data_IF_017304254743
#
_entry.id   IF_017304254743
#
_cell.length_a   1.000
_cell.length_b   1.000
_cell.length_c   1.000
_cell.angle_alpha   90.00
_cell.angle_beta   90.00
_cell.angle_gamma   90.00
#
_symmetry.space_group_name_H-M   'P 1'
#
loop_
_entity.id
_entity.type
_entity.pdbx_description
1 polymer ?
#
# COMPACT_ATOMS: atom_id res chain seq x y z
N UNK A 1 12.42 5.80 -1.94
CA UNK A 1 11.15 6.54 -2.28
C UNK A 1 10.36 5.88 -3.17
N UNK A 2 11.05 6.36 -4.69
CA UNK A 2 10.59 5.83 -5.55
C UNK A 2 9.44 4.12 -5.96
N UNK A 3 10.19 3.09 -5.29
CA UNK A 3 10.26 1.66 -5.40
C UNK A 3 9.23 1.27 -4.81
N UNK A 4 8.59 1.72 -3.45
CA UNK A 4 7.36 1.48 -2.89
C UNK A 4 6.03 1.99 -3.71
N UNK A 5 6.30 3.24 -3.89
CA UNK A 5 4.92 4.74 -5.09
C UNK A 5 4.64 2.89 -5.92
N UNK A 6 5.81 2.80 -6.75
CA UNK A 6 5.92 1.82 -7.69
C UNK A 6 4.78 0.77 -7.43
N UNK A 7 5.41 -0.11 -6.57
CA UNK A 7 4.90 -1.13 -6.07
C UNK A 7 3.43 -1.37 -5.67
N UNK A 8 3.27 0.04 -5.05
CA UNK A 8 1.87 0.05 -4.39
C UNK A 8 1.11 0.28 -5.79
N UNK A 9 1.19 0.80 -6.76
CA UNK A 9 0.32 1.08 -7.62
C UNK A 9 0.58 0.19 -8.43
N UNK A 10 0.86 -0.99 -8.12
CA UNK A 10 1.15 -2.04 -9.73
C UNK A 10 0.15 -3.37 -8.23
N UNK A 11 0.42 -3.45 -7.42
CA UNK A 11 -0.31 -3.75 -6.74
C UNK A 11 -2.02 -3.62 -6.71
N UNK A 12 -2.19 -2.18 -6.78
CA UNK A 12 -4.07 -1.66 -6.61
C UNK A 12 -4.56 -1.68 -7.73
N UNK A 13 -3.54 -1.63 -9.09
CA UNK A 13 -3.64 -1.73 -10.21
C UNK A 13 -4.82 -3.47 -11.08
N UNK A 14 -3.32 -4.40 -10.00
CA UNK A 14 -3.84 -5.40 -10.46
C UNK A 14 -5.25 -6.04 -9.10
N UNK A 15 -5.34 -5.50 -7.81
CA UNK A 15 -6.45 -5.24 -7.31
C UNK A 15 -7.86 -5.08 -8.27
N UNK A 16 -7.81 -3.54 -8.34
CA UNK A 16 -8.96 -3.27 -8.93
C UNK A 16 -8.97 -3.98 -10.38
N UNK A 17 -8.22 -4.27 -11.02
CA UNK A 17 -8.88 -4.94 -12.63
C UNK A 17 -9.19 -6.21 -11.86
N UNK A 18 -8.72 -6.93 -10.68
CA UNK A 18 -9.46 -8.50 -10.47
C UNK A 18 -11.17 -8.51 -9.33
N UNK A 19 -11.06 -6.79 -9.17
CA UNK A 19 -12.12 -6.97 -8.33
C UNK A 19 -13.58 -6.15 -9.76
N UNK A 20 -13.34 -5.53 -10.82
CA UNK A 20 -14.38 -4.76 -12.29
C UNK A 20 -14.60 -3.69 -11.30
N UNK A 21 -15.03 -3.24 -9.56
CA UNK A 21 -15.17 -2.01 -9.17
C UNK A 21 -13.62 -0.64 -9.26
N UNK A 22 -13.55 -0.10 -10.24
CA UNK A 22 -12.36 0.89 -10.41
C UNK A 22 -12.80 2.02 -9.45
N UNK A 23 -13.69 2.38 -8.99
CA UNK A 23 -14.29 3.51 -7.87
C UNK A 23 -14.51 3.05 -6.71
N UNK A 24 -14.79 2.20 -6.14
CA UNK A 24 -15.00 1.49 -4.83
C UNK A 24 -13.94 0.77 -4.52
N UNK A 25 -12.99 0.91 -3.29
CA UNK A 25 -12.34 0.34 -2.29
C UNK A 25 -12.36 -1.02 -2.14
N UNK A 26 -11.30 -1.64 -2.85
CA UNK A 26 -10.87 -3.22 -2.82
C UNK A 26 -11.17 -3.64 -1.86
N UNK A 27 -12.28 -4.55 -1.61
CA UNK A 27 -12.96 -5.48 -0.08
C UNK A 27 -12.55 -6.61 -0.58
N UNK A 28 -11.46 -7.19 -1.30
CA UNK A 28 -10.79 -8.81 -1.07
C UNK A 28 -10.23 -8.77 0.00
N UNK A 29 -10.21 -10.01 0.51
CA UNK A 29 -9.52 -10.63 1.81
C UNK A 29 -9.62 -11.94 1.45
N UNK A 30 -9.35 -12.45 0.11
CA UNK A 30 -9.56 -14.25 0.10
C UNK A 30 -7.90 -14.09 0.43
N UNK A 31 -8.41 -15.31 1.42
CA UNK A 31 -6.87 -16.38 2.04
C UNK A 31 -6.19 -16.41 0.77
N UNK A 32 -6.22 -17.00 0.02
CA UNK A 32 -5.59 -17.84 -1.36
C UNK A 32 -4.88 -16.70 -2.50
N UNK A 33 -5.22 -15.25 -1.81
CA UNK A 33 -4.98 -13.92 -3.14
C UNK A 33 -3.45 -13.83 -2.64
N UNK A 34 -2.48 -13.84 -3.77
CA UNK A 34 -1.47 -13.39 -3.14
C UNK A 34 -1.27 -11.71 -3.16
N UNK A 35 -1.88 -11.32 -3.92
CA UNK A 35 -2.00 -9.77 -3.99
C UNK A 35 -2.79 -9.18 -3.01
N UNK A 36 -3.58 -9.90 -2.23
CA UNK A 36 -4.09 -9.30 -0.82
C UNK A 36 -3.16 -9.55 0.47
N UNK A 37 -1.92 -10.04 0.62
CA UNK A 37 -0.72 -10.32 0.80
C UNK A 37 0.05 -9.47 0.65
N UNK A 38 0.47 -9.45 -0.63
CA UNK A 38 0.86 -7.94 -1.13
C UNK A 38 0.46 -6.86 -0.59
N UNK A 39 -0.56 -6.43 -0.79
CA UNK A 39 -1.56 -4.85 -0.52
C UNK A 39 -1.25 -4.38 1.22
N UNK A 40 -1.58 -5.54 1.74
CA UNK A 40 -1.35 -5.49 3.41
C UNK A 40 0.26 -5.22 3.74
N UNK A 41 1.02 -5.81 2.91
CA UNK A 41 2.72 -5.65 3.34
C UNK A 41 2.68 -3.99 2.86
N UNK A 42 2.55 -3.80 1.37
CA UNK A 42 2.97 -2.60 1.04
C UNK A 42 2.16 -1.58 1.64
N UNK A 43 1.48 -1.42 2.41
CA UNK A 43 0.60 -0.83 3.17
C UNK A 43 1.46 -0.47 4.80
N UNK A 44 2.03 -1.65 4.94
CA UNK A 44 2.61 -1.06 6.40
C UNK A 44 3.83 -0.93 5.86
N UNK A 45 4.64 -1.11 5.00
CA UNK A 45 5.98 -0.54 4.40
C UNK A 45 5.53 1.10 4.23
N UNK A 46 4.58 1.59 4.09
CA UNK A 46 4.16 2.70 3.68
C UNK A 46 4.23 3.59 5.14
N UNK A 47 3.46 3.08 6.19
CA UNK A 47 3.29 3.15 7.24
C UNK A 47 4.19 3.55 8.54
N UNK A 48 5.34 2.33 7.97
CA UNK A 48 6.49 2.46 8.80
C UNK A 48 7.90 3.31 8.50
N UNK A 49 7.68 3.57 6.57
CA UNK A 49 8.17 4.92 6.49
C UNK A 49 7.82 5.99 6.50
N UNK A 50 6.73 6.71 6.55
CA UNK A 50 6.18 7.12 7.32
C UNK A 50 6.20 8.23 8.67
N UNK A 51 6.38 7.05 9.66
CA UNK A 51 6.37 6.90 11.02
C UNK A 51 7.75 6.99 11.25
N UNK A 52 8.96 6.60 10.93
CA UNK A 52 10.21 6.90 10.45
C UNK A 52 10.76 8.53 10.26
N UNK A 53 9.72 9.11 8.61
CA UNK A 53 10.37 10.12 8.29
C UNK A 53 9.77 11.33 9.32
N UNK A 54 8.53 10.81 10.68
CA UNK A 54 7.58 11.39 11.48
C UNK A 54 8.80 11.91 12.18
N UNK A 55 9.70 11.11 12.61
CA UNK A 55 10.52 10.60 13.84
C UNK A 55 11.36 12.47 13.77
N UNK A 56 11.62 12.43 12.27
CA UNK A 56 13.05 13.60 12.47
C UNK A 56 12.19 14.78 11.97
N UNK A 57 11.03 15.33 12.81
CA UNK A 57 10.61 16.27 12.86
C UNK A 57 11.21 17.22 14.06
N UNK A 58 11.19 16.60 14.89
CA UNK A 58 11.96 17.46 16.00
C UNK A 58 13.28 18.12 15.89
N UNK A 59 13.04 19.43 14.51
CA UNK A 59 14.31 20.05 14.99
C UNK A 59 13.65 21.37 15.09
N UNK A 60 13.08 22.03 16.32
CA UNK A 60 12.80 23.43 16.84
C UNK A 60 14.15 24.29 16.59
N UNK A 61 14.00 25.20 15.61
CA UNK A 61 14.94 26.11 16.31
C UNK A 61 14.10 27.10 17.40
#
# INVERSE_FOLDING_TARGET
YNLLLHKYSRVWANCQACSGSKFDKAKCMSSDCPVYFARVQVRRDIEDTLAQMDGFKEWKW
#
